data_IF_131373148675
#
_entry.id   IF_131373148675
#
_cell.length_a   1.000
_cell.length_b   1.000
_cell.length_c   1.000
_cell.angle_alpha   90.00
_cell.angle_beta   90.00
_cell.angle_gamma   90.00
#
_symmetry.space_group_name_H-M   'P 1'
#
loop_
_entity.id
_entity.type
_entity.pdbx_description
1 polymer ?
#
# COMPACT_ATOMS: atom_id res chain seq x y z
N UNK A 1 22.45 -22.03 -10.11
CA UNK A 1 23.25 -20.72 -9.47
C UNK A 1 22.60 -20.55 -7.89
N UNK A 2 23.26 -20.46 -6.42
CA UNK A 2 22.94 -20.39 -5.33
C UNK A 2 22.15 -18.94 -5.45
N UNK A 3 21.23 -19.04 -4.98
CA UNK A 3 20.68 -17.96 -4.61
C UNK A 3 20.46 -17.73 -3.19
N UNK A 4 20.98 -16.15 -2.84
CA UNK A 4 21.01 -15.86 -1.30
C UNK A 4 19.95 -15.37 -1.43
N UNK A 5 19.90 -15.41 -0.40
CA UNK A 5 17.93 -14.87 0.41
C UNK A 5 18.57 -13.45 1.62
N UNK A 6 18.48 -12.27 1.55
CA UNK A 6 18.75 -11.23 2.00
C UNK A 6 17.29 -11.11 2.67
N UNK A 7 17.07 -11.46 4.10
CA UNK A 7 15.79 -10.50 4.97
C UNK A 7 15.96 -9.96 6.02
N UNK A 8 15.37 -9.08 6.08
CA UNK A 8 15.09 -7.93 6.83
C UNK A 8 15.29 -6.63 6.67
N UNK A 9 15.47 -6.31 5.34
CA UNK A 9 15.74 -5.20 4.84
C UNK A 9 15.28 -3.61 5.14
N UNK A 10 14.47 -4.21 5.53
CA UNK A 10 13.06 -2.91 5.83
C UNK A 10 12.31 -2.54 4.89
N UNK A 11 11.72 -1.10 4.70
CA UNK A 11 10.38 -0.50 3.77
C UNK A 11 11.27 -0.50 2.37
N UNK A 12 10.01 -0.48 1.76
CA UNK A 12 10.02 -0.20 -0.04
C UNK A 12 11.14 0.67 -0.26
N UNK A 13 11.45 2.06 0.27
CA UNK A 13 12.53 2.72 -0.22
C UNK A 13 13.88 2.29 -0.28
N UNK A 14 14.46 1.02 0.80
CA UNK A 14 15.47 0.80 1.65
C UNK A 14 15.77 -0.14 0.56
N UNK A 15 14.94 -0.86 0.06
CA UNK A 15 14.44 -1.73 -0.88
C UNK A 15 15.12 -1.62 -2.72
N UNK A 16 14.48 -0.34 -2.88
CA UNK A 16 14.94 0.22 -3.93
C UNK A 16 15.89 0.76 -3.79
N UNK A 17 16.71 1.18 -3.16
CA UNK A 17 17.91 1.56 -2.65
C UNK A 17 19.14 0.51 -2.91
N UNK A 18 19.05 -0.70 -2.29
CA UNK A 18 19.70 -1.80 -2.06
C UNK A 18 19.40 -2.52 -4.01
N UNK A 19 18.54 -2.77 -4.32
CA UNK A 19 18.59 -2.84 -5.65
C UNK A 19 19.78 -2.16 -6.74
N UNK A 20 19.66 -0.58 -6.77
CA UNK A 20 20.09 -0.02 -7.52
C UNK A 20 21.83 0.36 -7.02
N UNK A 21 21.94 -0.22 -6.17
CA UNK A 21 23.23 -0.36 -5.54
C UNK A 21 23.95 -1.52 -6.00
N UNK A 22 23.09 -2.60 -6.76
CA UNK A 22 23.31 -3.83 -6.55
C UNK A 22 23.96 -4.94 -5.39
N UNK A 23 23.62 -4.32 -4.53
CA UNK A 23 22.93 -5.28 -2.90
C UNK A 23 22.25 -6.26 -2.83
N UNK A 24 21.24 -5.78 -3.92
CA UNK A 24 20.17 -6.97 -4.38
C UNK A 24 19.95 -7.01 -5.64
N UNK A 25 20.02 -8.12 -6.31
CA UNK A 25 19.67 -8.15 -7.82
C UNK A 25 18.13 -8.24 -8.11
N UNK A 26 17.00 -8.78 -6.97
CA UNK A 26 15.64 -9.04 -7.53
C UNK A 26 14.83 -8.58 -5.98
N UNK A 27 14.13 -8.29 -5.93
CA UNK A 27 12.70 -8.15 -4.74
C UNK A 27 10.99 -7.83 -5.14
N UNK A 28 10.60 -8.93 -4.68
CA UNK A 28 9.40 -8.27 -5.04
C UNK A 28 8.53 -7.59 -4.56
N UNK A 29 7.84 -6.36 -5.49
CA UNK A 29 6.80 -5.25 -5.02
C UNK A 29 5.48 -5.45 -5.47
N UNK A 30 4.43 -4.61 -5.31
CA UNK A 30 3.55 -4.24 -5.34
C UNK A 30 3.45 -3.06 -6.58
N UNK A 31 2.73 -3.27 -7.82
CA UNK A 31 2.90 -2.47 -8.80
C UNK A 31 2.22 -0.98 -8.14
N UNK A 32 1.00 -1.22 -7.01
CA UNK A 32 0.85 0.52 -6.79
C UNK A 32 1.85 0.89 -5.58
N UNK A 33 2.61 -0.10 -5.23
CA UNK A 33 3.67 0.77 -4.26
C UNK A 33 4.31 1.12 -4.93
N UNK A 34 5.02 0.71 -5.96
CA UNK A 34 5.67 1.45 -7.19
C UNK A 34 5.59 2.21 -7.71
N UNK A 35 4.21 2.23 -8.30
CA UNK A 35 3.24 3.74 -8.44
C UNK A 35 3.33 4.89 -7.85
N UNK A 36 3.03 4.94 -6.31
CA UNK A 36 2.83 6.20 -5.78
C UNK A 36 4.25 6.17 -4.93
N UNK A 37 4.80 4.79 -4.30
CA UNK A 37 5.50 5.31 -3.01
C UNK A 37 7.24 5.59 -3.94
N UNK A 38 7.31 4.99 -4.67
CA UNK A 38 8.72 4.82 -5.75
C UNK A 38 8.96 6.06 -6.29
N UNK A 39 7.78 6.14 -7.60
CA UNK A 39 7.80 6.84 -8.46
C UNK A 39 7.00 8.32 -8.14
N UNK A 40 6.58 8.45 -7.28
CA UNK A 40 5.32 9.54 -6.84
C UNK A 40 4.44 9.99 -7.79
N UNK A 41 3.91 8.70 -8.35
CA UNK A 41 2.66 9.45 -9.95
C UNK A 41 1.25 8.42 -9.12
N UNK A 42 0.41 8.77 -9.94
CA UNK A 42 -0.90 8.23 -9.69
C UNK A 42 -1.36 7.53 -11.28
N UNK A 43 -2.53 6.92 -10.85
CA UNK A 43 -3.18 5.81 -11.75
C UNK A 43 -2.98 4.75 -11.52
N UNK A 44 -2.83 3.90 -12.23
CA UNK A 44 -2.97 1.63 -12.72
C UNK A 44 -2.61 1.53 -14.03
N UNK A 45 -1.09 2.23 -14.09
CA UNK A 45 -1.11 1.50 -14.91
C UNK A 45 -0.64 0.31 -15.85
N UNK A 46 -0.59 -0.24 -16.92
CA UNK A 46 -0.29 -1.61 -17.64
C UNK A 46 1.31 -1.61 -16.77
N UNK A 47 1.99 -3.34 -17.30
CA UNK A 47 2.95 -3.32 -16.95
C UNK A 47 4.03 -2.53 -18.04
N UNK A 48 3.50 -2.52 -19.20
CA UNK A 48 4.83 -1.61 -20.11
C UNK A 48 4.68 -0.26 -19.49
N UNK A 49 2.93 0.63 -19.17
CA UNK A 49 3.81 1.83 -19.11
C UNK A 49 4.34 2.05 -17.65
N UNK A 50 4.37 1.43 -16.90
CA UNK A 50 5.35 1.37 -15.94
C UNK A 50 6.49 0.76 -15.87
N UNK A 51 7.40 0.47 -17.15
CA UNK A 51 8.46 0.04 -17.10
C UNK A 51 8.90 0.75 -18.10
N UNK A 52 8.30 1.78 -18.64
CA UNK A 52 8.59 2.63 -19.45
C UNK A 52 8.97 3.94 -18.32
N UNK A 53 8.36 3.72 -17.07
CA UNK A 53 8.41 5.50 -15.74
C UNK A 53 9.73 4.49 -14.95
N UNK A 54 9.88 2.86 -14.94
CA UNK A 54 10.88 2.43 -14.41
C UNK A 54 12.64 2.85 -14.93
N UNK A 55 12.43 2.42 -16.41
CA UNK A 55 13.63 3.02 -17.08
C UNK A 55 14.49 4.19 -16.48
N UNK A 56 13.71 5.70 -16.31
CA UNK A 56 14.30 6.41 -16.22
C UNK A 56 15.34 6.30 -14.96
N UNK A 57 14.49 5.35 -13.89
CA UNK A 57 15.84 4.90 -12.67
C UNK A 57 16.81 3.37 -12.95
N UNK A 58 16.53 3.07 -14.13
CA UNK A 58 17.51 2.03 -14.86
C UNK A 58 16.69 0.71 -13.64
N UNK A 59 15.81 0.37 -13.73
CA UNK A 59 14.76 -0.68 -13.24
C UNK A 59 13.84 -0.86 -14.19
N UNK A 60 13.38 -2.01 -13.59
CA UNK A 60 12.33 -2.96 -14.42
C UNK A 60 11.68 -4.01 -13.90
N UNK A 61 9.98 -3.70 -14.16
CA UNK A 61 9.61 -5.03 -13.80
C UNK A 61 9.52 -6.18 -14.76
N UNK A 62 9.67 -7.23 -14.43
CA UNK A 62 10.46 -8.52 -15.55
C UNK A 62 8.61 -9.87 -15.14
N UNK A 63 8.36 -10.00 -14.07
CA UNK A 63 7.57 -10.64 -14.13
C UNK A 63 6.30 -10.55 -13.01
N UNK A 64 4.86 -10.60 -13.25
CA UNK A 64 4.11 -10.70 -12.77
C UNK A 64 3.94 -11.83 -12.01
N UNK A 65 3.28 -11.58 -10.52
CA UNK A 65 3.53 -12.91 -9.37
C UNK A 65 2.48 -13.44 -9.80
N UNK A 66 1.38 -13.01 -10.49
CA UNK A 66 -0.53 -13.50 -10.16
C UNK A 66 -1.57 -13.41 -9.42
N UNK A 67 -1.12 -12.79 -8.67
CA UNK A 67 -1.91 -12.31 -7.37
C UNK A 67 -1.87 -10.69 -6.71
N UNK A 68 -3.56 -10.67 -6.53
CA UNK A 68 -3.95 -9.18 -6.10
C UNK A 68 -3.90 -8.95 -4.37
N UNK A 69 -3.09 -8.13 -3.91
CA UNK A 69 -3.32 -7.52 -2.39
C UNK A 69 -3.64 -6.18 -2.16
N UNK A 70 -5.12 -6.56 -1.65
CA UNK A 70 -5.41 -5.09 -1.74
C UNK A 70 -6.00 -4.80 0.13
N UNK A 71 -6.34 -3.45 0.67
CA UNK A 71 -6.71 -3.42 1.92
C UNK A 71 -7.84 -3.64 1.85
N UNK A 72 -8.55 -4.17 3.13
CA UNK A 72 -9.47 -4.12 3.21
C UNK A 72 -9.50 -3.43 4.78
N UNK A 73 -11.05 -2.88 5.13
CA UNK A 73 -11.50 -2.30 6.47
C UNK A 73 -11.94 -3.59 7.88
N UNK A 74 -11.70 -3.80 8.28
CA UNK A 74 -12.46 -5.56 9.36
C UNK A 74 -12.67 -4.74 10.35
N UNK A 75 -14.24 -5.31 10.84
CA UNK A 75 -14.39 -4.55 12.36
C UNK A 75 -15.28 -6.16 12.72
N UNK A 76 -15.80 -5.90 14.04
CA UNK A 76 -16.61 -6.51 14.34
C UNK A 76 -18.31 -6.74 13.59
N UNK A 77 -18.22 -7.62 13.81
CA UNK A 77 -19.65 -8.23 12.95
C UNK A 77 -21.34 -7.13 13.96
N UNK A 78 -21.08 -7.91 14.69
CA UNK A 78 -22.12 -6.74 15.71
C UNK A 78 -21.66 -5.59 15.74
N UNK A 79 -20.39 -4.89 15.52
CA UNK A 79 -20.37 -3.72 15.76
C UNK A 79 -21.07 -3.01 14.31
N UNK A 80 -20.22 -3.68 13.18
CA UNK A 80 -20.96 -3.43 11.95
C UNK A 80 -22.70 -2.92 11.85
N UNK A 81 -23.16 -4.66 12.12
CA UNK A 81 -24.55 -4.55 11.88
C UNK A 81 -25.19 -3.64 12.91
N UNK A 82 -24.53 -3.37 14.22
CA UNK A 82 -25.32 -1.92 15.02
C UNK A 82 -25.41 -0.75 14.54
N UNK A 83 -24.32 -0.58 13.86
CA UNK A 83 -23.63 0.81 13.25
C UNK A 83 -24.48 0.89 11.64
N UNK A 84 -25.39 0.23 11.31
CA UNK A 84 -25.53 -0.58 9.83
C UNK A 84 -24.32 0.14 8.96
N UNK A 85 -23.02 -0.66 8.76
CA UNK A 85 -22.04 -0.77 8.35
C UNK A 85 -21.91 -1.84 7.46
N UNK A 86 -22.09 -1.22 5.93
CA UNK A 86 -21.97 -2.39 5.42
C UNK A 86 -21.15 -2.56 4.58
N UNK A 87 -20.41 -1.19 3.69
CA UNK A 87 -19.10 -0.79 3.02
C UNK A 87 -18.70 0.64 3.23
N UNK A 88 -17.27 1.07 2.80
CA UNK A 88 -16.57 1.88 3.84
C UNK A 88 -17.34 3.39 3.47
N UNK A 89 -18.18 3.62 2.68
CA UNK A 89 -19.16 4.88 2.51
C UNK A 89 -20.07 4.91 3.66
N UNK A 90 -20.54 3.96 4.23
CA UNK A 90 -21.57 4.21 5.01
C UNK A 90 -20.59 4.82 6.48
N UNK A 91 -19.11 4.39 6.30
CA UNK A 91 -18.38 5.34 7.90
C UNK A 91 -18.77 7.00 8.11
N UNK A 92 -19.50 7.55 6.44
CA UNK A 92 -19.22 8.65 6.61
C UNK A 92 -20.74 9.01 7.56
N UNK A 93 -21.20 8.47 7.66
CA UNK A 93 -23.01 8.17 8.87
C UNK A 93 -22.85 8.09 9.87
N UNK A 94 -21.26 7.72 10.42
CA UNK A 94 -21.55 6.81 12.07
C UNK A 94 -20.57 8.41 12.45
N UNK A 95 -21.80 8.68 13.34
CA UNK A 95 -21.17 9.68 14.47
C UNK A 95 -19.93 9.85 14.89
N UNK A 96 -19.11 10.90 14.42
CA UNK A 96 -17.93 11.40 15.15
C UNK A 96 -17.44 10.78 16.43
N UNK A 97 -16.39 10.61 16.37
CA UNK A 97 -15.48 9.76 17.77
C UNK A 97 -16.20 8.33 18.43
N UNK A 98 -16.89 8.13 17.28
CA UNK A 98 -18.17 6.86 17.86
C UNK A 98 -17.59 5.66 17.50
N UNK A 99 -16.44 5.46 16.93
CA UNK A 99 -15.58 4.67 15.74
C UNK A 99 -14.13 4.80 16.22
N UNK A 100 -13.11 4.07 16.75
CA UNK A 100 -11.62 4.46 16.92
C UNK A 100 -10.95 3.07 16.15
N UNK A 101 -10.10 3.61 15.05
CA UNK A 101 -9.52 3.35 13.64
C UNK A 101 -8.26 3.36 13.69
N UNK A 102 -7.81 1.73 14.49
CA UNK A 102 -6.14 1.38 14.35
C UNK A 102 -5.18 1.11 12.69
N UNK A 103 -4.48 2.22 12.93
CA UNK A 103 -3.88 2.17 11.48
C UNK A 103 -2.30 2.02 11.95
N UNK A 104 -1.68 0.77 10.66
CA UNK A 104 -0.64 0.83 10.21
C UNK A 104 0.10 2.13 9.53
N UNK A 105 1.52 2.65 9.95
CA UNK A 105 2.18 3.81 9.56
C UNK A 105 2.33 3.97 7.93
N UNK A 106 2.31 2.77 7.32
CA UNK A 106 2.40 2.70 6.23
C UNK A 106 0.88 3.02 5.65
N UNK A 107 -0.17 2.43 6.17
CA UNK A 107 -1.42 2.74 5.62
C UNK A 107 -2.07 4.54 6.08
N UNK A 108 -1.23 5.27 7.00
CA UNK A 108 -1.68 6.47 7.02
C UNK A 108 -0.73 7.49 6.22
N UNK A 109 0.15 6.84 5.55
CA UNK A 109 0.95 7.84 4.81
C UNK A 109 -0.05 7.62 3.29
N UNK A 110 -0.46 6.22 2.51
CA UNK A 110 -1.66 6.41 1.85
C UNK A 110 -2.75 7.28 2.13
N UNK A 111 -2.95 8.52 1.39
CA UNK A 111 -3.85 9.61 1.70
C UNK A 111 -5.20 8.71 1.18
N UNK A 112 -5.84 7.68 1.17
CA UNK A 112 -6.73 7.00 0.62
C UNK A 112 -8.27 7.66 1.94
N UNK A 113 -8.43 7.59 2.85
CA UNK A 113 -8.79 7.68 4.43
C UNK A 113 -8.93 9.26 4.34
N UNK A 114 -7.74 10.39 4.30
CA UNK A 114 -8.16 12.05 4.18
C UNK A 114 -8.64 12.32 3.80
N UNK A 115 -9.21 12.26 2.56
CA UNK A 115 -10.00 12.59 1.45
C UNK A 115 -11.75 12.37 1.34
N UNK A 116 -11.56 11.09 1.74
CA UNK A 116 -12.94 10.64 1.82
C UNK A 116 -13.97 9.94 3.06
N UNK A 117 -12.97 10.24 4.22
CA UNK A 117 -13.67 9.93 5.72
C UNK A 117 -13.47 11.21 6.84
N UNK A 118 -14.60 12.12 7.12
CA UNK A 118 -14.44 12.85 8.27
C UNK A 118 -14.14 12.53 9.50
N UNK A 119 -13.09 13.29 10.31
CA UNK A 119 -13.26 13.11 11.49
C UNK A 119 -12.74 11.69 12.08
N UNK A 120 -12.00 10.81 11.48
CA UNK A 120 -12.08 9.42 12.27
C UNK A 120 -10.39 9.71 12.62
N UNK A 121 -11.08 9.75 14.83
CA UNK A 121 -9.61 9.78 15.09
C UNK A 121 -8.84 8.86 14.92
N UNK A 122 -7.63 9.15 13.80
CA UNK A 122 -6.75 7.22 13.55
C UNK A 122 -5.77 7.47 15.09
N UNK A 123 -5.75 6.39 15.65
CA UNK A 123 -4.84 5.88 16.89
C UNK A 123 -3.81 5.37 15.92
N UNK A 124 -2.58 5.89 16.34
CA UNK A 124 -1.71 4.99 15.62
C UNK A 124 -0.97 3.82 16.84
N UNK A 125 -0.71 2.57 16.33
CA UNK A 125 0.03 1.77 17.21
C UNK A 125 1.62 1.25 16.43
#
# INVERSE_FOLDING_TARGET
QPCEHKQGLGNTGILEQALRSGAVDVYPEYTGTIVRELLKREGNPDLAQLNRWLAERGLKAVVPLGFNNTYALAMREEQARALGVHQVSDLARVEPGALKLGLSHEFVVLKYLTDHACDIRASLY
#
